data_IF_528771457290
#
_entry.id   IF_528771457290
#
_cell.length_a   1.000
_cell.length_b   1.000
_cell.length_c   1.000
_cell.angle_alpha   90.00
_cell.angle_beta   90.00
_cell.angle_gamma   90.00
#
_symmetry.space_group_name_H-M   'P 1'
#
loop_
_entity.id
_entity.type
_entity.pdbx_description
1 polymer ?
#
# COMPACT_ATOMS: atom_id res chain seq x y z
N UNK A 1 13.11 11.00 5.98
CA UNK A 1 13.10 11.70 7.45
C UNK A 1 14.80 12.57 7.49
N UNK A 2 15.69 11.52 7.75
CA UNK A 2 16.97 11.95 7.53
C UNK A 2 17.60 13.15 6.91
N UNK A 3 17.58 12.83 5.67
CA UNK A 3 18.06 13.90 4.73
C UNK A 3 17.62 15.14 5.02
N UNK A 4 15.81 15.28 5.17
CA UNK A 4 15.08 16.24 5.53
C UNK A 4 15.77 17.14 6.50
N UNK A 5 16.45 16.39 7.99
CA UNK A 5 16.85 16.96 8.97
C UNK A 5 18.35 17.05 9.02
N UNK A 6 18.82 16.67 8.01
CA UNK A 6 20.75 16.66 7.93
C UNK A 6 21.01 17.70 7.02
N UNK A 7 19.92 18.02 5.91
CA UNK A 7 20.42 18.86 4.61
C UNK A 7 19.55 20.23 4.23
N UNK A 8 19.48 21.04 4.84
CA UNK A 8 18.86 22.49 4.81
C UNK A 8 18.87 23.64 3.05
N UNK A 9 18.18 22.73 2.57
CA UNK A 9 17.76 22.88 1.54
C UNK A 9 16.56 23.81 1.29
N UNK A 10 16.75 25.08 0.55
CA UNK A 10 15.46 25.72 -0.01
C UNK A 10 14.17 24.92 -0.79
N UNK A 11 13.21 24.97 -0.59
CA UNK A 11 12.44 24.59 -1.48
C UNK A 11 12.31 25.25 -3.08
N UNK A 12 12.23 24.28 -3.80
CA UNK A 12 11.70 22.96 -4.15
C UNK A 12 12.79 22.07 -3.37
N UNK A 13 13.94 22.02 -3.82
CA UNK A 13 15.12 20.79 -3.53
C UNK A 13 15.28 20.24 -2.47
N UNK A 14 14.77 20.67 -1.48
CA UNK A 14 14.72 19.86 0.03
C UNK A 14 13.83 18.95 -0.37
N UNK A 15 12.16 18.96 -0.35
CA UNK A 15 11.25 17.50 0.11
C UNK A 15 11.50 16.74 -1.69
N UNK A 16 12.14 17.41 -2.62
CA UNK A 16 12.56 16.37 -3.78
C UNK A 16 13.57 15.33 -3.66
N UNK A 17 14.54 16.14 -3.28
CA UNK A 17 15.74 14.83 -2.14
C UNK A 17 15.17 14.55 -1.10
N UNK A 18 14.53 14.71 -0.83
CA UNK A 18 14.06 13.72 0.43
C UNK A 18 13.01 12.51 -0.20
N UNK A 19 12.15 12.87 -1.44
CA UNK A 19 11.59 11.57 -2.12
C UNK A 19 12.71 11.20 -3.08
N UNK A 20 13.63 10.79 -3.34
CA UNK A 20 14.18 10.43 -4.20
C UNK A 20 15.36 9.80 -3.27
N UNK A 21 15.76 10.27 -2.27
CA UNK A 21 16.70 9.51 -1.07
C UNK A 21 15.54 8.07 -0.59
N UNK A 22 14.59 8.60 -0.60
CA UNK A 22 13.76 7.48 0.50
C UNK A 22 12.92 6.52 -0.87
N UNK A 23 12.80 6.68 -1.91
CA UNK A 23 13.15 5.90 -2.89
C UNK A 23 13.78 4.70 -3.38
N UNK A 24 14.99 5.53 -3.09
CA UNK A 24 16.55 4.22 -3.45
C UNK A 24 16.52 3.67 -2.17
N UNK A 25 16.59 4.32 -1.06
CA UNK A 25 16.49 3.50 0.42
C UNK A 25 15.19 2.47 0.72
N UNK A 26 14.30 2.63 0.26
CA UNK A 26 13.21 1.60 -0.43
C UNK A 26 13.27 0.59 -1.19
N UNK A 27 14.42 1.06 -2.78
CA UNK A 27 14.45 0.16 -3.13
C UNK A 27 15.99 -1.14 -3.02
N UNK A 28 16.69 -0.76 -1.93
CA UNK A 28 17.77 -1.03 -1.80
C UNK A 28 17.41 -2.44 -0.88
N UNK A 29 16.71 -1.67 0.50
CA UNK A 29 16.22 -2.40 1.28
C UNK A 29 15.55 -3.66 0.69
N UNK A 30 14.21 -3.40 0.02
CA UNK A 30 13.80 -4.43 -1.09
C UNK A 30 14.70 -5.36 -1.66
N UNK A 31 16.07 -5.07 -2.06
CA UNK A 31 16.79 -5.79 -2.69
C UNK A 31 17.14 -6.98 -1.48
N UNK A 32 17.31 -6.90 -0.28
CA UNK A 32 17.86 -7.67 0.98
C UNK A 32 16.88 -9.18 0.88
N UNK A 33 15.53 -8.79 0.66
CA UNK A 33 14.57 -10.40 0.62
C UNK A 33 14.90 -10.98 -0.25
N UNK A 34 14.99 -10.45 -1.68
CA UNK A 34 15.10 -10.50 -2.99
C UNK A 34 15.83 -11.85 -3.33
N UNK A 35 17.31 -11.12 -2.77
CA UNK A 35 18.49 -11.67 -2.73
C UNK A 35 18.66 -13.44 -2.29
N UNK A 36 17.81 -13.06 -0.65
CA UNK A 36 17.63 -14.46 -0.26
C UNK A 36 17.11 -15.49 -0.84
N UNK A 37 15.97 -14.67 -1.32
CA UNK A 37 14.85 -15.88 -1.82
C UNK A 37 15.52 -16.17 -3.38
N UNK A 38 16.32 -15.94 -4.24
CA UNK A 38 16.74 -16.30 -5.04
C UNK A 38 17.77 -17.50 -4.92
N UNK A 39 17.93 -17.22 -4.25
CA UNK A 39 19.19 -18.49 -3.87
C UNK A 39 18.62 -20.07 -2.96
N UNK A 40 17.13 -19.61 -2.93
CA UNK A 40 16.12 -20.76 -2.75
C UNK A 40 16.58 -21.30 -0.97
N UNK A 41 16.88 -20.20 -0.33
CA UNK A 41 17.37 -20.57 1.55
C UNK A 41 15.93 -20.49 1.82
N UNK A 42 14.73 -19.34 0.42
CA UNK A 42 13.51 -19.29 2.25
C UNK A 42 12.42 -18.85 0.60
N UNK A 43 11.39 -18.87 0.89
CA UNK A 43 10.40 -18.47 0.15
C UNK A 43 10.06 -16.58 0.19
N UNK A 44 9.83 -16.09 -1.08
CA UNK A 44 10.04 -14.58 -0.35
C UNK A 44 8.80 -13.58 0.34
N UNK A 45 7.69 -14.51 0.31
CA UNK A 45 6.85 -14.24 0.97
C UNK A 45 7.00 -14.10 2.75
N UNK A 46 8.32 -15.19 3.32
CA UNK A 46 8.58 -15.39 4.54
C UNK A 46 9.32 -14.88 4.37
N UNK A 47 10.33 -14.37 3.54
CA UNK A 47 11.93 -13.74 3.63
C UNK A 47 11.40 -12.02 3.41
N UNK A 48 10.24 -11.37 2.87
CA UNK A 48 9.81 -10.28 3.50
C UNK A 48 8.59 -9.79 4.58
N UNK A 49 8.18 -10.68 4.98
CA UNK A 49 8.18 -10.74 5.89
C UNK A 49 8.78 -10.46 7.37
N UNK A 50 9.38 -11.14 7.42
CA UNK A 50 10.83 -11.47 8.20
C UNK A 50 11.84 -9.81 8.21
N UNK A 51 12.39 -9.38 6.89
CA UNK A 51 12.54 -8.60 6.74
C UNK A 51 11.90 -7.41 6.99
N UNK A 52 10.64 -7.26 7.04
CA UNK A 52 9.78 -6.17 7.40
C UNK A 52 10.57 -6.13 9.11
N UNK A 53 9.75 -6.89 9.90
CA UNK A 53 10.14 -6.95 11.78
C UNK A 53 11.10 -6.46 11.75
N UNK A 54 12.67 -6.57 11.01
CA UNK A 54 13.83 -6.22 11.36
C UNK A 54 13.70 -4.53 11.00
N UNK A 55 13.00 -4.05 9.86
CA UNK A 55 13.39 -3.19 9.68
C UNK A 55 12.43 -1.56 10.36
N UNK A 56 11.35 -2.69 11.16
CA UNK A 56 10.79 -1.55 11.89
C UNK A 56 11.42 -1.36 13.25
N UNK A 57 12.52 -2.43 13.47
CA UNK A 57 13.19 -2.29 15.15
C UNK A 57 14.21 -1.62 14.93
N UNK A 58 14.69 -1.70 13.43
CA UNK A 58 16.04 -1.22 13.41
C UNK A 58 15.93 0.55 12.81
N UNK A 59 14.83 0.56 12.32
CA UNK A 59 14.21 2.29 12.40
C UNK A 59 14.29 2.76 14.06
N UNK A 60 13.54 2.02 14.57
CA UNK A 60 12.80 2.48 16.07
C UNK A 60 14.50 2.76 16.40
N UNK A 61 15.26 1.61 16.39
CA UNK A 61 16.77 2.15 17.30
C UNK A 61 17.45 3.33 16.99
N UNK A 62 17.85 3.23 15.39
CA UNK A 62 18.60 4.61 14.92
C UNK A 62 17.69 5.61 15.24
N UNK A 63 16.28 5.86 14.93
CA UNK A 63 15.76 6.90 15.66
C UNK A 63 16.02 7.36 17.28
N UNK A 64 15.99 6.34 17.78
CA UNK A 64 15.96 6.60 19.34
C UNK A 64 17.43 7.25 19.82
N UNK A 65 18.54 6.60 18.92
CA UNK A 65 20.22 6.48 19.36
C UNK A 65 20.56 7.61 18.57
N UNK A 66 20.17 8.32 17.89
CA UNK A 66 20.31 9.31 17.00
C UNK A 66 19.57 10.56 16.68
N UNK A 67 18.54 10.37 16.60
CA UNK A 67 17.26 11.64 16.53
C UNK A 67 15.99 11.61 16.96
N UNK A 68 16.23 10.92 18.30
CA UNK A 68 14.91 11.51 18.80
C UNK A 68 15.11 12.76 19.41
N UNK A 69 14.07 13.61 19.39
CA UNK A 69 13.45 14.53 20.35
C UNK A 69 14.19 14.30 21.78
N UNK A 70 14.68 15.51 22.89
CA UNK A 70 14.64 15.67 24.02
C UNK A 70 13.42 15.93 24.73
N UNK A 71 13.51 14.44 25.73
CA UNK A 71 11.90 14.71 26.73
C UNK A 71 10.67 14.30 26.21
N UNK A 72 10.67 13.71 24.78
CA UNK A 72 9.74 12.79 24.27
C UNK A 72 9.31 11.43 24.96
N UNK A 73 7.90 11.27 25.29
CA UNK A 73 7.94 10.08 26.23
C UNK A 73 8.18 9.01 24.27
N UNK A 74 6.90 9.37 23.67
CA UNK A 74 7.08 7.88 22.39
C UNK A 74 8.78 8.22 20.99
N UNK A 75 9.41 7.31 20.63
CA UNK A 75 10.07 7.45 19.52
C UNK A 75 9.88 8.43 18.45
N UNK A 76 10.15 9.41 18.39
CA UNK A 76 9.67 10.93 17.63
C UNK A 76 11.33 11.13 17.39
N UNK A 77 10.83 11.66 15.96
CA UNK A 77 12.20 12.87 15.14
C UNK A 77 11.85 14.16 15.65
N UNK A 78 13.10 14.87 15.83
CA UNK A 78 12.47 16.70 15.88
C UNK A 78 11.94 16.92 14.66
N UNK A 79 11.22 17.71 14.09
CA UNK A 79 10.70 18.49 12.91
C UNK A 79 11.44 18.74 11.85
N UNK A 80 10.94 17.78 11.05
CA UNK A 80 11.95 18.41 9.79
C UNK A 80 12.43 19.93 9.44
N UNK A 81 13.06 20.26 8.40
CA UNK A 81 13.06 21.59 8.24
C UNK A 81 12.49 22.19 7.33
N UNK A 82 12.25 23.40 6.90
CA UNK A 82 10.78 24.00 6.81
C UNK A 82 11.00 23.71 5.17
N UNK A 83 11.61 23.33 4.00
CA UNK A 83 12.22 23.62 3.42
C UNK A 83 12.12 22.27 2.48
N UNK A 84 12.02 21.02 3.37
CA UNK A 84 11.51 19.38 2.97
C UNK A 84 10.54 19.39 3.66
N UNK A 85 9.62 20.12 4.04
CA UNK A 85 8.15 20.18 3.81
C UNK A 85 7.68 20.05 2.63
N UNK A 86 6.77 18.99 2.49
CA UNK A 86 6.03 19.21 1.45
C UNK A 86 4.70 20.13 1.55
N UNK A 87 4.85 21.31 0.73
CA UNK A 87 3.45 22.30 0.78
C UNK A 87 2.32 21.85 0.48
N UNK A 88 1.47 22.51 1.25
CA UNK A 88 0.03 22.25 1.00
C UNK A 88 -0.64 23.10 -0.37
N UNK A 89 -1.19 22.48 -1.49
CA UNK A 89 -2.18 23.20 -2.35
C UNK A 89 -2.93 24.15 -1.66
N UNK A 90 -3.83 23.86 -0.80
CA UNK A 90 -5.07 25.11 0.29
C UNK A 90 -4.46 24.55 1.45
N UNK A 91 -4.27 25.76 2.07
CA UNK A 91 -4.28 25.97 3.32
C UNK A 91 -5.56 25.35 4.35
N UNK A 92 -6.15 25.52 3.62
CA UNK A 92 -7.52 24.68 4.81
C UNK A 92 -7.94 23.50 4.87
N UNK A 93 -7.18 22.75 3.59
CA UNK A 93 -7.55 21.14 3.35
C UNK A 93 -6.01 20.52 3.96
N UNK A 94 -6.05 19.09 4.05
CA UNK A 94 -4.90 18.11 4.05
C UNK A 94 -4.23 17.98 2.77
N UNK A 95 -4.94 18.65 1.41
CA UNK A 95 -4.21 18.10 0.41
C UNK A 95 -3.12 19.04 0.13
N UNK A 96 -2.04 17.62 -0.48
CA UNK A 96 -0.34 18.16 -0.43
C UNK A 96 -0.15 17.85 -2.05
N UNK A 97 1.18 18.24 -2.28
CA UNK A 97 1.97 18.05 -3.70
C UNK A 97 2.03 16.46 -3.56
N UNK A 98 1.77 15.54 -2.53
CA UNK A 98 2.18 14.32 -2.63
C UNK A 98 1.05 13.92 -3.47
N UNK A 99 -0.05 14.22 -4.04
CA UNK A 99 -0.75 13.58 -4.63
C UNK A 99 -0.66 13.54 -6.06
N UNK A 100 -0.15 14.40 -6.63
CA UNK A 100 0.17 15.19 -7.87
C UNK A 100 1.66 14.04 -7.97
N UNK A 101 2.77 13.96 -7.01
CA UNK A 101 3.59 12.59 -7.36
C UNK A 101 3.00 11.25 -7.25
N UNK A 102 2.17 11.07 -6.73
CA UNK A 102 1.21 9.69 -6.47
C UNK A 102 0.61 8.94 -7.78
N UNK A 103 0.20 10.40 -8.68
CA UNK A 103 -0.73 10.28 -10.22
C UNK A 103 0.25 10.26 -10.25
N UNK A 104 1.46 11.27 -10.92
CA UNK A 104 2.72 10.92 -11.95
C UNK A 104 3.11 9.31 -11.82
N UNK A 105 3.79 8.41 -10.49
CA UNK A 105 3.77 7.44 -10.54
C UNK A 105 3.00 6.22 -10.70
N UNK A 106 1.77 6.34 -10.97
CA UNK A 106 0.72 5.92 -11.85
C UNK A 106 0.74 6.04 -13.59
N UNK A 107 0.71 6.94 -13.48
CA UNK A 107 1.25 7.24 -14.97
C UNK A 107 2.58 6.48 -15.29
N UNK A 108 3.50 6.69 -14.57
CA UNK A 108 4.85 6.14 -14.97
C UNK A 108 4.79 4.54 -15.07
N UNK A 109 4.27 3.70 -14.29
CA UNK A 109 3.96 2.48 -13.43
C UNK A 109 3.07 1.97 -14.61
N UNK A 110 1.82 2.73 -15.28
CA UNK A 110 1.09 2.18 -16.03
C UNK A 110 1.76 2.15 -17.91
N UNK A 111 2.72 2.96 -17.82
CA UNK A 111 3.12 3.43 -19.27
C UNK A 111 4.43 2.26 -18.85
N UNK A 112 5.27 2.34 -18.37
CA UNK A 112 5.96 1.11 -18.18
C UNK A 112 5.20 -0.52 -17.79
N UNK A 113 4.33 -0.62 -17.37
CA UNK A 113 3.32 -1.65 -18.00
C UNK A 113 3.48 -2.35 -19.11
N UNK A 114 2.65 -1.43 -19.73
CA UNK A 114 2.11 -1.68 -20.99
C UNK A 114 2.96 -1.05 -22.32
N UNK A 115 3.63 -0.32 -21.88
CA UNK A 115 4.39 0.26 -23.31
C UNK A 115 6.11 -0.27 -23.11
N UNK A 116 6.60 -0.69 -22.32
CA UNK A 116 7.41 -1.30 -22.36
C UNK A 116 8.19 -2.45 -22.33
N UNK A 117 9.14 -3.15 -23.23
CA UNK A 117 9.92 -4.50 -22.89
C UNK A 117 9.38 -5.14 -21.90
N UNK A 118 9.93 -4.60 -20.53
CA UNK A 118 10.12 -4.53 -19.14
C UNK A 118 8.50 -5.30 -18.47
N UNK A 119 7.76 -4.14 -18.93
CA UNK A 119 6.63 -4.49 -18.50
C UNK A 119 5.47 -5.82 -19.27
N UNK A 120 6.32 -6.43 -20.52
CA UNK A 120 5.45 -7.40 -21.16
C UNK A 120 6.42 -8.57 -20.54
N UNK A 121 7.31 -8.44 -20.27
CA UNK A 121 8.04 -10.33 -19.56
C UNK A 121 7.85 -9.75 -18.20
N UNK A 122 7.08 -8.82 -17.42
CA UNK A 122 6.83 -9.05 -16.20
C UNK A 122 4.93 -9.78 -16.52
N UNK A 123 4.12 -9.14 -16.86
CA UNK A 123 2.88 -9.76 -16.81
C UNK A 123 3.11 -10.90 -18.11
N UNK A 124 4.27 -11.35 -18.53
CA UNK A 124 4.20 -12.27 -19.35
C UNK A 124 4.63 -13.81 -17.86
N UNK A 125 5.65 -13.18 -17.31
CA UNK A 125 5.83 -13.92 -16.09
C UNK A 125 5.11 -14.63 -15.66
N UNK A 126 4.08 -13.58 -14.69
CA UNK A 126 2.78 -13.82 -13.88
C UNK A 126 1.56 -14.73 -14.80
N UNK A 127 1.77 -14.75 -16.01
CA UNK A 127 0.93 -15.71 -16.24
C UNK A 127 1.32 -17.13 -16.23
N UNK A 128 2.54 -17.32 -16.64
CA UNK A 128 3.26 -18.34 -17.24
C UNK A 128 4.88 -18.20 -16.99
N UNK A 129 5.29 -18.29 -15.57
CA UNK A 129 6.87 -18.29 -15.42
C UNK A 129 7.49 -19.77 -16.17
N UNK A 130 7.15 -20.60 -16.39
CA UNK A 130 7.94 -21.99 -17.31
C UNK A 130 7.97 -21.70 -18.20
N UNK A 131 7.18 -21.07 -19.44
CA UNK A 131 7.07 -20.39 -20.60
C UNK A 131 8.33 -19.69 -21.03
N UNK A 132 7.84 -18.45 -19.82
CA UNK A 132 9.28 -17.63 -20.09
C UNK A 132 10.67 -18.00 -19.64
N UNK A 133 10.93 -18.80 -18.70
CA UNK A 133 12.03 -19.92 -19.20
C UNK A 133 12.63 -20.61 -19.83
N UNK A 134 11.76 -21.21 -20.70
CA UNK A 134 12.35 -21.71 -22.43
C UNK A 134 12.18 -20.92 -23.09
N UNK A 135 12.05 -19.83 -22.89
CA UNK A 135 12.12 -18.40 -24.29
C UNK A 135 13.45 -17.72 -23.50
N UNK A 136 14.08 -18.27 -22.51
CA UNK A 136 15.55 -18.15 -22.37
C UNK A 136 15.54 -16.02 -21.50
N UNK A 137 14.45 -15.92 -21.52
CA UNK A 137 14.87 -14.48 -20.36
C UNK A 137 15.02 -14.56 -18.63
N UNK A 138 15.60 -13.74 -17.88
CA UNK A 138 15.83 -13.96 -16.99
C UNK A 138 15.07 -13.87 -15.82
N UNK A 139 13.87 -14.74 -15.26
CA UNK A 139 13.36 -14.43 -14.15
C UNK A 139 13.84 -13.72 -13.16
N UNK A 140 15.34 -14.66 -12.49
CA UNK A 140 15.48 -13.74 -11.87
C UNK A 140 15.70 -12.52 -11.27
N UNK A 141 16.27 -11.94 -12.67
CA UNK A 141 16.75 -10.66 -12.65
C UNK A 141 15.41 -9.78 -13.10
N UNK A 142 14.35 -10.29 -13.21
CA UNK A 142 12.98 -9.69 -13.50
C UNK A 142 12.51 -9.18 -12.13
N UNK A 143 12.18 -10.04 -11.39
CA UNK A 143 12.17 -10.37 -10.47
C UNK A 143 13.10 -9.54 -8.96
N UNK A 144 14.17 -9.20 -8.95
CA UNK A 144 15.08 -8.34 -8.29
C UNK A 144 14.53 -6.78 -8.95
N UNK A 145 14.43 -6.48 -10.56
CA UNK A 145 13.83 -5.03 -11.00
C UNK A 145 12.16 -4.67 -10.48
N UNK A 146 11.39 -5.53 -10.24
CA UNK A 146 10.20 -5.18 -9.73
C UNK A 146 9.82 -5.13 -8.03
N UNK A 147 10.69 -6.28 -7.59
CA UNK A 147 10.75 -5.70 -6.17
C UNK A 147 11.22 -4.60 -5.57
N UNK A 148 12.52 -4.30 -6.46
CA UNK A 148 13.36 -2.83 -5.89
C UNK A 148 12.13 -1.53 -6.75
N UNK A 149 11.33 -1.77 -7.35
CA UNK A 149 10.21 -0.98 -8.00
C UNK A 149 9.40 -0.70 -7.20
N UNK A 150 9.48 -1.57 -6.52
CA UNK A 150 7.87 -1.98 -5.51
C UNK A 150 8.05 -1.27 -4.32
N UNK A 151 9.50 -1.65 -3.70
CA UNK A 151 10.04 -0.81 -2.85
C UNK A 151 9.99 0.09 -2.55
N UNK A 152 10.90 1.25 -3.72
CA UNK A 152 10.76 2.30 -4.05
C UNK A 152 9.31 2.95 -3.75
N UNK A 153 8.66 2.56 -4.69
CA UNK A 153 7.67 3.32 -4.97
C UNK A 153 6.50 3.27 -3.53
N UNK A 154 6.33 2.13 -2.44
CA UNK A 154 5.77 2.27 -0.73
C UNK A 154 6.72 2.73 -0.51
N UNK A 155 8.02 3.12 -0.13
CA UNK A 155 9.33 4.21 0.40
C UNK A 155 8.71 5.57 0.19
N UNK A 156 8.81 5.81 -1.01
CA UNK A 156 7.69 7.34 -1.50
C UNK A 156 6.37 7.53 -0.87
N UNK A 157 5.85 6.74 -1.20
CA UNK A 157 4.08 6.87 -0.38
C UNK A 157 4.85 7.23 1.18
N UNK A 158 5.87 6.14 2.32
CA UNK A 158 6.06 6.71 3.62
C UNK A 158 6.43 8.12 3.72
N UNK A 159 7.47 8.01 2.60
CA UNK A 159 7.71 9.69 2.32
C UNK A 159 7.07 11.16 2.58
N UNK A 160 6.63 10.69 1.85
CA UNK A 160 4.89 11.51 1.60
C UNK A 160 4.35 11.71 2.71
N UNK A 161 3.96 10.45 3.44
CA UNK A 161 3.33 10.47 5.07
C UNK A 161 3.74 11.47 5.95
N UNK A 162 5.48 11.26 5.68
CA UNK A 162 6.27 11.69 7.49
C UNK A 162 6.21 12.79 6.85
N UNK A 163 6.53 13.32 5.37
CA UNK A 163 7.28 14.73 5.01
C UNK A 163 5.59 16.23 4.93
N UNK A 164 4.60 15.07 4.43
CA UNK A 164 3.23 16.09 4.39
C UNK A 164 2.40 15.87 5.21
N UNK A 165 2.37 15.20 6.49
CA UNK A 165 1.42 15.19 7.63
C UNK A 165 1.85 14.93 8.60
N UNK A 166 2.70 14.50 8.62
CA UNK A 166 3.60 14.13 10.14
C UNK A 166 4.42 15.56 10.53
N UNK A 167 5.18 15.93 9.60
CA UNK A 167 6.54 16.77 9.34
C UNK A 167 7.43 16.31 10.27
N UNK A 168 7.83 14.74 10.86
CA UNK A 168 8.45 14.56 11.55
C UNK A 168 8.07 12.79 11.35
N UNK A 169 9.33 12.21 11.71
CA UNK A 169 9.23 10.55 12.08
C UNK A 169 8.31 10.65 13.20
N UNK A 170 7.10 9.67 12.98
CA UNK A 170 6.28 9.43 14.86
C UNK A 170 6.52 7.61 14.73
N UNK A 171 6.73 7.24 15.60
CA UNK A 171 6.82 5.57 15.56
C UNK A 171 5.36 4.96 15.13
N UNK A 172 5.19 4.27 14.51
CA UNK A 172 3.31 4.06 14.22
C UNK A 172 2.98 4.53 13.17
N UNK A 173 3.17 5.39 12.58
CA UNK A 173 3.00 6.02 11.92
C UNK A 173 2.11 5.61 10.53
N UNK A 174 2.54 4.27 10.07
CA UNK A 174 1.69 3.38 8.94
C UNK A 174 1.54 2.35 9.68
N UNK A 175 0.28 2.62 10.25
CA UNK A 175 -0.48 1.30 11.12
C UNK A 175 -1.60 0.46 9.77
N UNK A 176 -0.73 -0.40 9.22
CA UNK A 176 -1.58 -1.34 8.51
C UNK A 176 -1.57 -0.97 7.16
N UNK A 177 -0.81 -0.09 6.43
CA UNK A 177 -1.38 0.43 5.34
C UNK A 177 -0.39 -0.34 4.10
N UNK A 178 0.66 -0.98 4.54
CA UNK A 178 0.61 -2.11 3.51
C UNK A 178 -0.14 -3.21 2.99
N UNK A 179 -0.31 -3.85 4.37
CA UNK A 179 -1.76 -4.32 4.11
C UNK A 179 -3.05 -4.29 3.97
N UNK A 180 -3.42 -2.94 3.58
CA UNK A 180 -4.01 -2.36 2.95
C UNK A 180 -3.73 -2.26 1.58
N UNK A 181 -2.72 -1.65 0.99
CA UNK A 181 -2.33 -1.93 -0.01
C UNK A 181 -2.30 -2.94 -1.02
N UNK A 182 -2.40 -4.36 -0.25
CA UNK A 182 -2.35 -5.27 -1.00
C UNK A 182 -4.01 -5.86 -1.34
N UNK A 183 -5.23 -4.92 -0.32
CA UNK A 183 -6.65 -5.23 -0.34
C UNK A 183 -6.61 -4.52 -1.41
N UNK A 184 -6.00 -3.45 -1.78
CA UNK A 184 -6.72 -2.31 -3.28
C UNK A 184 -5.63 -2.94 -4.08
N UNK A 185 -5.03 -3.73 -4.25
CA UNK A 185 -4.12 -4.22 -5.39
C UNK A 185 -5.31 -5.38 -5.81
N UNK A 186 -6.15 -6.32 -5.00
CA UNK A 186 -6.98 -7.27 -5.32
C UNK A 186 -8.07 -6.86 -5.94
N UNK A 187 -8.56 -5.99 -4.98
CA UNK A 187 -9.84 -5.05 -6.00
C UNK A 187 -9.88 -4.89 -6.95
N UNK A 188 -8.46 -4.12 -7.30
CA UNK A 188 -7.92 -3.49 -8.87
C UNK A 188 -7.58 -4.24 -9.63
N UNK A 189 -8.06 -5.74 -9.02
CA UNK A 189 -7.34 -6.68 -10.11
C UNK A 189 -6.27 -6.75 -10.62
N UNK A 190 -4.99 -6.02 -9.76
CA UNK A 190 -3.51 -5.75 -10.59
C UNK A 190 -3.58 -4.47 -11.63
N UNK A 191 -4.49 -4.13 -11.98
CA UNK A 191 -4.92 -2.88 -13.25
C UNK A 191 -4.74 -1.50 -12.12
N UNK A 192 -3.48 -0.73 -12.65
CA UNK A 192 -2.64 0.26 -12.26
C UNK A 192 -3.84 1.25 -12.04
N UNK A 193 -4.81 1.86 -12.96
CA UNK A 193 -5.91 2.01 -13.10
C UNK A 193 -7.02 1.96 -12.21
N UNK A 194 -7.17 0.73 -11.98
CA UNK A 194 -7.87 0.26 -11.02
C UNK A 194 -8.05 0.78 -9.68
N UNK A 195 -6.41 0.31 -9.07
CA UNK A 195 -5.53 0.68 -8.19
C UNK A 195 -5.97 2.03 -8.13
N UNK A 196 -6.28 3.10 -8.54
CA UNK A 196 -6.42 4.10 -8.07
C UNK A 196 -7.56 4.87 -7.67
N UNK A 197 -8.66 3.87 -8.49
CA UNK A 197 -10.06 4.09 -7.64
C UNK A 197 -10.64 3.26 -6.91
N UNK A 198 -9.43 2.54 -6.18
CA UNK A 198 -9.56 1.61 -5.09
C UNK A 198 -8.83 2.10 -4.03
N UNK A 199 -7.81 2.83 -4.17
CA UNK A 199 -6.75 3.26 -3.19
C UNK A 199 -8.09 4.85 -2.98
N UNK A 200 -8.80 5.49 -3.93
CA UNK A 200 -9.48 6.83 -3.53
C UNK A 200 -10.61 6.33 -2.77
N UNK A 201 -11.15 5.25 -2.74
CA UNK A 201 -12.26 4.42 -1.72
C UNK A 201 -11.98 4.03 -0.83
N UNK A 202 -11.02 3.59 -0.48
CA UNK A 202 -10.06 3.00 0.62
C UNK A 202 -9.60 4.08 1.43
N UNK A 203 -9.18 5.08 0.71
CA UNK A 203 -8.71 6.51 1.75
C UNK A 203 -10.01 7.42 2.16
N UNK A 204 -11.27 7.48 1.37
CA UNK A 204 -12.41 7.65 1.87
C UNK A 204 -13.14 7.66 2.65
N UNK A 205 -13.12 5.65 2.71
CA UNK A 205 -13.35 4.84 3.90
C UNK A 205 -12.65 5.03 5.10
N UNK A 206 -10.75 5.50 5.18
CA UNK A 206 -10.44 5.18 6.27
C UNK A 206 -10.49 7.32 6.67
N UNK A 207 -10.70 8.00 6.36
CA UNK A 207 -10.90 9.48 6.39
C UNK A 207 -12.53 9.32 7.12
N UNK A 208 -13.47 8.71 6.30
CA UNK A 208 -14.77 8.73 6.92
C UNK A 208 -14.37 7.97 9.03
N UNK A 209 -13.26 7.28 8.62
CA UNK A 209 -13.27 6.20 10.11
C UNK A 209 -12.48 7.07 11.37
N UNK A 210 -11.77 7.92 10.69
CA UNK A 210 -11.05 8.64 11.92
C UNK A 210 -12.20 9.95 12.47
N UNK A 211 -13.34 10.32 11.45
CA UNK A 211 -14.34 11.14 11.63
C UNK A 211 -15.20 10.83 12.78
N UNK A 212 -15.29 9.55 12.18
CA UNK A 212 -16.30 8.39 13.11
C UNK A 212 -15.95 8.65 14.85
N UNK A 213 -14.53 8.14 14.83
CA UNK A 213 -13.79 7.76 15.99
C UNK A 213 -13.29 8.90 16.38
N UNK A 214 -13.59 10.17 16.37
CA UNK A 214 -13.69 11.62 17.00
C UNK A 214 -15.11 11.95 17.38
N UNK A 215 -16.34 11.57 16.57
CA UNK A 215 -17.14 12.06 16.83
C UNK A 215 -18.20 11.29 18.25
N UNK A 216 -17.54 9.91 17.61
CA UNK A 216 -18.71 8.99 18.59
C UNK A 216 -17.32 8.09 19.30
N UNK A 217 -17.99 7.49 19.90
CA UNK A 217 -17.37 6.23 20.95
C UNK A 217 -16.52 4.61 20.34
N UNK A 218 -16.74 4.88 18.95
CA UNK A 218 -16.45 3.93 18.09
C UNK A 218 -14.80 3.74 17.92
N UNK A 219 -14.37 2.81 18.33
CA UNK A 219 -12.85 2.59 18.21
C UNK A 219 -12.44 2.07 16.62
N UNK A 220 -11.22 3.06 16.12
CA UNK A 220 -11.02 2.59 14.67
C UNK A 220 -10.97 0.97 14.38
N UNK A 221 -10.72 0.33 15.75
CA UNK A 221 -10.40 -1.04 15.46
C UNK A 221 -11.34 -1.87 14.44
N UNK A 222 -13.00 -1.48 15.15
CA UNK A 222 -13.80 -1.57 15.14
C UNK A 222 -14.33 -1.29 13.51
N UNK A 223 -14.03 -0.52 12.73
CA UNK A 223 -14.20 0.23 11.65
C UNK A 223 -13.23 -0.78 10.71
N UNK A 224 -11.86 -1.03 10.98
CA UNK A 224 -11.00 -1.66 10.54
C UNK A 224 -11.86 -3.24 10.61
N UNK A 225 -12.31 -3.21 11.21
CA UNK A 225 -13.13 -4.80 10.92
C UNK A 225 -13.91 -4.70 9.71
N UNK A 226 -14.73 -4.07 10.12
CA UNK A 226 -15.77 -3.70 8.77
C UNK A 226 -15.33 -3.55 7.50
N UNK A 227 -13.78 -2.58 7.79
CA UNK A 227 -13.21 -2.72 6.41
C UNK A 227 -13.38 -3.98 5.94
N UNK A 228 -12.56 -4.86 6.46
CA UNK A 228 -12.29 -6.23 6.28
C UNK A 228 -13.48 -7.15 5.55
N UNK A 229 -14.42 -6.96 6.20
CA UNK A 229 -15.72 -7.08 5.66
C UNK A 229 -16.29 -7.25 4.25
N UNK A 230 -16.12 -5.52 4.11
CA UNK A 230 -16.05 -5.28 3.02
C UNK A 230 -15.56 -5.66 1.72
N UNK A 231 -14.68 -5.68 2.27
CA UNK A 231 -13.07 -6.11 1.42
C UNK A 231 -13.19 -7.82 1.36
N UNK A 232 -13.56 -8.65 2.01
CA UNK A 232 -13.95 -9.94 1.53
C UNK A 232 -14.95 -10.27 0.92
N UNK A 233 -15.87 -9.61 1.05
CA UNK A 233 -16.99 -9.81 0.27
C UNK A 233 -17.22 -9.28 -1.52
N UNK A 234 -16.06 -8.10 -1.47
CA UNK A 234 -16.01 -7.17 -3.01
C UNK A 234 -15.28 -8.36 -3.76
N UNK A 235 -13.81 -8.56 -3.03
CA UNK A 235 -12.47 -9.61 -3.09
C UNK A 235 -12.96 -11.01 -3.84
N UNK A 236 -14.29 -11.49 -3.44
CA UNK A 236 -14.05 -12.61 -3.59
C UNK A 236 -15.17 -13.21 -4.62
N UNK A 237 -15.38 -12.68 -5.72
CA UNK A 237 -16.04 -13.11 -7.07
C UNK A 237 -17.49 -14.36 -6.92
N UNK A 238 -16.70 -14.97 -6.24
CA UNK A 238 -17.09 -16.92 -5.63
C UNK A 238 -18.75 -16.31 -4.95
N UNK A 239 -18.35 -15.26 -3.52
CA UNK A 239 -19.14 -15.44 -2.96
C UNK A 239 -21.00 -15.15 -3.65
N UNK A 240 -20.70 -13.93 -4.77
CA UNK A 240 -21.57 -13.69 -5.15
C UNK A 240 -22.52 -14.84 -6.37
N UNK A 241 -21.52 -15.85 -6.51
CA UNK A 241 -21.91 -16.76 -7.42
C UNK A 241 -22.58 -17.90 -6.19
N UNK A 242 -22.48 -17.93 -5.37
CA UNK A 242 -22.86 -18.87 -4.43
C UNK A 242 -24.09 -18.07 -3.80
N UNK A 243 -24.05 -16.78 -3.03
CA UNK A 243 -25.34 -15.93 -2.74
C UNK A 243 -26.23 -16.00 -3.99
N UNK A 244 -25.75 -16.01 -4.91
CA UNK A 244 -27.00 -15.87 -6.12
C UNK A 244 -27.25 -16.76 -6.45
N UNK A 245 -27.13 -18.23 -5.70
CA UNK A 245 -27.20 -19.67 -5.68
C UNK A 245 -28.15 -20.09 -4.92
N UNK A 246 -27.93 -19.28 -3.50
CA UNK A 246 -28.99 -19.27 -2.25
C UNK A 246 -30.15 -18.53 -2.33
N UNK A 247 -29.98 -17.04 -3.05
CA UNK A 247 -31.22 -16.67 -3.27
C UNK A 247 -32.00 -17.41 -4.24
N UNK A 248 -31.38 -18.30 -5.10
CA UNK A 248 -32.68 -18.80 -6.14
C UNK A 248 -32.79 -19.57 -5.30
N UNK A 249 -32.39 -20.39 -4.54
CA UNK A 249 -32.75 -21.96 -3.51
C UNK A 249 -34.08 -21.46 -2.68
N UNK A 250 -33.55 -20.39 -1.80
CA UNK A 250 -34.72 -19.56 -1.36
C UNK A 250 -35.97 -19.17 -1.99
N UNK A 251 -36.01 -18.94 -3.08
CA UNK A 251 -36.86 -18.49 -3.97
C UNK A 251 -37.76 -19.53 -4.29
N UNK A 252 -37.31 -20.47 -4.77
CA UNK A 252 -37.81 -21.71 -5.13
C UNK A 252 -38.71 -22.67 -3.86
N UNK A 253 -38.09 -22.37 -3.13
CA UNK A 253 -38.59 -22.42 -1.75
C UNK A 253 -39.89 -21.95 -1.26
N UNK A 254 -39.42 -20.73 -1.17
CA UNK A 254 -40.76 -19.73 -0.46
C UNK A 254 -42.41 -19.91 -2.02
N UNK A 255 -41.59 -20.21 -3.43
CA UNK A 255 -42.43 -20.44 -4.47
C UNK A 255 -42.86 -21.80 -4.15
N UNK A 256 -42.71 -23.12 -3.97
CA UNK A 256 -43.09 -24.08 -3.49
C UNK A 256 -44.37 -24.17 -2.57
N UNK A 257 -44.30 -23.55 -1.13
CA UNK A 257 -45.00 -23.28 0.02
C UNK A 257 -46.14 -22.50 -0.47
N UNK A 258 -46.14 -21.20 -1.83
CA UNK A 258 -47.48 -21.00 -2.14
C UNK A 258 -48.07 -21.59 -3.52
N UNK A 259 -47.86 -22.29 -3.56
CA UNK A 259 -48.25 -23.62 -4.40
C UNK A 259 -49.09 -24.93 -3.93
N UNK A 260 -48.84 -25.09 -2.97
CA UNK A 260 -49.36 -26.09 -1.87
C UNK A 260 -50.51 -25.35 -1.04
N UNK A 261 -50.69 -24.37 -0.99
CA UNK A 261 -51.90 -23.70 -0.02
C UNK A 261 -52.92 -22.87 -1.40
N UNK A 262 -52.42 -22.96 -2.66
CA UNK A 262 -53.66 -23.07 -3.32
C UNK A 262 -53.98 -23.87 -4.01
N UNK A 263 -53.95 -24.94 -3.71
CA UNK A 263 -54.21 -26.61 -4.03
C UNK A 263 -55.20 -27.51 -3.19
N UNK A 264 -54.93 -26.54 -2.13
CA UNK A 264 -55.78 -27.22 -0.81
C UNK A 264 -57.33 -26.47 -0.90
N UNK A 265 -57.49 -25.08 -1.31
CA UNK A 265 -58.89 -24.72 -1.44
C UNK A 265 -59.52 -25.06 -3.03
#
# INVERSE_FOLDING_TARGET
VIVGLTVPLPAPWGWLLALLAGFAAGALWALLPTLFAGRNLTSLSVATIMMNSIAALLTEYIVKSYFQRPGASNTETVVVNEGSILPRIFPSTQFNYGILVALFCVAVVTWMLYKTPFGFSLRAMGSNPRAMQQAGLPIYGRTIAAMCISGGLFALGGSIQCLAVYKRFVMGFSPGYGWDGITVATLAMNSPVGVLLSAFLFGMLRSASISMSLTSQVTTEMISVLQGFIVMLVASPDVWNVLGHLWQRLKSCVGRGRKQEGAAE
#
